data_IF_690981161208
#
_entry.id   IF_690981161208
#
_cell.length_a   1.000
_cell.length_b   1.000
_cell.length_c   1.000
_cell.angle_alpha   90.00
_cell.angle_beta   90.00
_cell.angle_gamma   90.00
#
_symmetry.space_group_name_H-M   'P 1'
#
loop_
_entity.id
_entity.type
_entity.pdbx_description
1 polymer ?
#
# COMPACT_ATOMS: atom_id res chain seq x y z
N UNK A 1 -45.92 -17.28 -32.52
CA UNK A 1 -46.35 -16.47 -31.13
C UNK A 1 -46.23 -17.00 -29.84
N UNK A 2 -45.01 -17.37 -29.35
CA UNK A 2 -44.83 -17.48 -28.18
C UNK A 2 -44.25 -16.65 -27.12
N UNK A 3 -45.00 -16.12 -26.62
CA UNK A 3 -45.09 -15.04 -25.71
C UNK A 3 -43.29 -15.53 -24.29
N UNK A 4 -42.58 -14.62 -24.91
CA UNK A 4 -41.59 -14.68 -23.85
C UNK A 4 -41.85 -14.15 -22.28
N UNK A 5 -42.08 -15.58 -21.63
CA UNK A 5 -42.67 -14.91 -20.25
C UNK A 5 -41.24 -14.51 -19.45
N UNK A 6 -40.65 -13.21 -19.39
CA UNK A 6 -39.29 -13.21 -18.84
C UNK A 6 -39.35 -13.94 -16.66
N UNK A 7 -38.69 -14.50 -16.48
CA UNK A 7 -38.34 -15.29 -15.60
C UNK A 7 -38.14 -14.47 -14.74
N UNK A 8 -38.73 -13.45 -13.62
CA UNK A 8 -38.15 -12.69 -12.54
C UNK A 8 -36.77 -13.27 -11.44
N UNK A 9 -37.27 -14.23 -11.04
CA UNK A 9 -36.47 -15.02 -10.00
C UNK A 9 -35.14 -15.06 -11.03
N UNK A 10 -35.17 -15.33 -12.25
CA UNK A 10 -33.82 -15.77 -12.76
C UNK A 10 -32.74 -14.68 -12.68
N UNK A 11 -33.36 -13.79 -12.99
CA UNK A 11 -32.46 -12.33 -13.30
C UNK A 11 -32.59 -11.60 -11.62
N UNK A 12 -33.44 -12.05 -10.39
CA UNK A 12 -32.76 -11.41 -8.85
C UNK A 12 -31.56 -12.45 -8.92
N UNK A 13 -31.60 -13.69 -8.91
CA UNK A 13 -30.85 -14.90 -8.84
C UNK A 13 -29.26 -14.62 -9.29
N UNK A 14 -29.46 -13.95 -10.86
CA UNK A 14 -28.42 -13.88 -11.50
C UNK A 14 -27.31 -12.38 -11.26
N UNK A 15 -28.48 -11.45 -10.68
CA UNK A 15 -28.00 -9.88 -10.25
C UNK A 15 -27.27 -10.06 -8.73
N UNK A 16 -27.83 -11.44 -7.71
CA UNK A 16 -27.21 -11.76 -6.42
C UNK A 16 -25.86 -12.18 -6.42
N UNK A 17 -25.64 -13.58 -7.72
CA UNK A 17 -24.49 -13.93 -7.97
C UNK A 17 -23.46 -13.11 -8.68
N UNK A 18 -24.09 -12.08 -9.66
CA UNK A 18 -23.10 -10.98 -9.80
C UNK A 18 -22.56 -10.21 -8.71
N UNK A 19 -23.18 -9.70 -7.68
CA UNK A 19 -23.12 -8.99 -6.60
C UNK A 19 -22.01 -9.68 -5.40
N UNK A 20 -21.96 -11.03 -5.29
CA UNK A 20 -21.37 -12.08 -4.83
C UNK A 20 -20.00 -12.15 -5.23
N UNK A 21 -19.95 -12.40 -6.54
CA UNK A 21 -18.32 -12.89 -6.89
C UNK A 21 -17.67 -11.18 -7.15
N UNK A 22 -18.33 -10.18 -7.30
CA UNK A 22 -17.33 -8.98 -7.26
C UNK A 22 -16.81 -8.90 -5.32
N UNK A 23 -16.94 -9.72 -4.96
CA UNK A 23 -16.35 -9.52 -3.13
C UNK A 23 -15.36 -10.03 -2.85
N UNK A 24 -14.39 -10.37 -3.89
CA UNK A 24 -12.99 -11.33 -4.05
C UNK A 24 -11.70 -10.88 -5.01
N UNK A 25 -11.34 -9.33 -4.91
CA UNK A 25 -10.02 -8.67 -4.97
C UNK A 25 -9.08 -9.22 -4.27
N UNK A 26 -8.32 -10.20 -4.35
CA UNK A 26 -7.18 -10.42 -3.10
C UNK A 26 -6.52 -9.41 -2.99
N UNK A 27 -6.11 -8.23 -2.62
CA UNK A 27 -5.49 -6.83 -2.46
C UNK A 27 -4.29 -7.02 -2.33
N UNK A 28 -3.13 -6.77 -2.96
CA UNK A 28 -1.91 -6.82 -2.68
C UNK A 28 -1.48 -5.90 -1.77
N UNK A 29 -0.49 -6.35 -0.75
CA UNK A 29 -0.48 -5.83 0.33
C UNK A 29 1.14 -4.61 0.75
N UNK A 30 1.13 -3.74 0.64
CA UNK A 30 2.03 -3.10 0.73
C UNK A 30 2.72 -3.22 2.16
N UNK A 31 4.63 -3.57 1.43
CA UNK A 31 5.37 -4.28 2.48
C UNK A 31 6.75 -3.53 2.15
N UNK A 32 7.54 -3.33 3.12
CA UNK A 32 8.58 -2.71 2.70
C UNK A 32 9.80 -3.77 3.30
N UNK A 33 11.50 -3.44 2.35
CA UNK A 33 12.54 -4.18 2.67
C UNK A 33 13.63 -3.32 2.26
N UNK A 34 14.44 -3.43 3.19
CA UNK A 34 15.22 -4.33 4.02
C UNK A 34 14.44 -3.59 5.44
N UNK A 35 14.39 -4.61 6.57
CA UNK A 35 13.26 -4.25 7.69
C UNK A 35 14.34 -5.58 8.61
N UNK A 36 15.26 -4.94 9.43
CA UNK A 36 15.84 -3.65 9.44
C UNK A 36 16.75 -3.47 8.35
N UNK A 37 17.04 -2.01 7.67
CA UNK A 37 17.84 -1.36 7.37
C UNK A 37 19.15 -1.17 8.29
N UNK A 38 20.52 -1.17 7.38
CA UNK A 38 21.55 -1.40 7.95
C UNK A 38 22.46 -1.14 7.01
N UNK A 39 23.22 0.55 6.89
CA UNK A 39 24.37 1.09 5.95
C UNK A 39 25.38 0.15 5.83
N UNK A 40 25.71 -0.29 7.28
CA UNK A 40 26.81 -1.36 7.71
C UNK A 40 26.71 -2.58 6.58
N UNK A 41 25.48 -2.97 6.15
CA UNK A 41 25.00 -4.23 5.72
C UNK A 41 25.03 -3.85 4.29
N UNK A 42 25.56 -2.74 3.68
CA UNK A 42 25.53 -2.25 2.34
C UNK A 42 23.97 -2.39 2.04
N UNK A 43 23.23 -1.80 2.71
CA UNK A 43 21.35 -1.43 2.42
C UNK A 43 21.61 0.42 2.23
N UNK A 44 20.79 0.49 0.83
CA UNK A 44 21.27 2.19 0.50
C UNK A 44 19.30 2.67 0.62
N UNK A 45 18.86 2.21 0.49
CA UNK A 45 17.59 2.17 -0.04
C UNK A 45 16.37 1.22 1.15
N UNK A 46 15.26 1.63 1.12
CA UNK A 46 14.44 1.13 1.52
C UNK A 46 13.46 1.09 0.91
N UNK A 47 12.88 -0.56 -0.27
CA UNK A 47 11.95 -0.71 -1.32
C UNK A 47 10.70 -0.72 -0.87
N UNK A 48 9.61 -0.29 -0.88
CA UNK A 48 7.93 -0.21 -0.99
C UNK A 48 7.86 -1.42 -2.38
N UNK A 49 6.79 -2.51 -2.01
CA UNK A 49 6.53 -3.56 -2.98
C UNK A 49 5.15 -3.65 -2.86
N UNK A 50 4.07 -3.84 -3.80
CA UNK A 50 2.70 -4.04 -3.54
C UNK A 50 1.90 -2.67 -3.57
N UNK A 51 2.22 -1.39 -4.01
CA UNK A 51 2.13 -0.60 -4.33
C UNK A 51 0.82 -0.07 -4.62
N UNK A 52 -0.31 0.56 -4.32
CA UNK A 52 -1.44 0.94 -5.25
C UNK A 52 -1.09 1.65 -6.19
N UNK A 53 -2.11 1.42 -7.00
CA UNK A 53 -1.56 2.54 -8.91
C UNK A 53 -1.87 3.20 -8.68
N UNK A 54 -2.01 4.02 -7.25
CA UNK A 54 -2.07 6.05 -7.15
C UNK A 54 -1.98 5.87 -5.51
N UNK A 55 -1.11 6.88 -5.15
CA UNK A 55 -2.19 7.10 -3.69
C UNK A 55 -0.52 8.27 -2.86
N UNK A 56 -0.17 7.79 -1.70
CA UNK A 56 1.02 8.40 -1.18
C UNK A 56 1.64 7.33 -0.21
N UNK A 57 3.06 7.11 0.14
CA UNK A 57 3.83 6.39 1.37
C UNK A 57 4.04 7.51 2.21
N UNK A 58 3.25 7.63 3.68
CA UNK A 58 3.43 8.49 4.87
C UNK A 58 4.50 7.24 5.61
N UNK A 59 5.75 8.37 6.40
CA UNK A 59 6.29 7.55 7.13
C UNK A 59 6.32 8.81 8.36
N UNK A 60 6.45 7.98 9.70
CA UNK A 60 6.52 8.71 10.49
C UNK A 60 7.03 8.44 11.85
N UNK A 61 7.76 9.32 12.71
CA UNK A 61 8.42 8.29 13.86
C UNK A 61 7.36 7.98 15.24
N UNK A 62 7.69 7.33 15.78
CA UNK A 62 7.21 6.81 16.88
C UNK A 62 5.91 7.21 17.80
N UNK A 63 6.61 8.78 18.09
CA UNK A 63 5.67 9.54 18.76
C UNK A 63 4.52 10.29 17.63
N UNK A 64 4.70 9.60 16.65
CA UNK A 64 4.04 10.28 15.16
C UNK A 64 4.05 11.81 14.48
N UNK A 65 5.54 11.31 14.52
CA UNK A 65 6.41 12.87 13.64
C UNK A 65 6.16 12.17 12.41
N UNK A 66 6.02 13.25 11.30
CA UNK A 66 6.03 13.00 10.14
C UNK A 66 7.58 13.90 9.67
N UNK A 67 7.95 12.39 9.11
CA UNK A 67 9.38 12.22 8.44
C UNK A 67 9.62 12.48 7.27
N UNK A 68 8.63 11.94 6.22
CA UNK A 68 8.47 11.89 4.99
C UNK A 68 7.22 11.62 4.66
N UNK A 69 6.50 12.22 3.20
CA UNK A 69 5.30 12.08 2.49
C UNK A 69 6.12 12.13 1.60
N UNK A 70 5.59 10.83 0.55
CA UNK A 70 6.40 10.36 -1.19
C UNK A 70 5.10 9.93 -1.43
N UNK A 71 4.76 10.98 -2.81
CA UNK A 71 4.06 10.58 -3.67
C UNK A 71 3.80 9.04 -4.49
N UNK A 72 2.92 8.35 -4.48
CA UNK A 72 3.10 7.15 -5.63
C UNK A 72 2.88 7.55 -6.87
N UNK A 73 3.57 7.28 -8.04
CA UNK A 73 3.38 7.87 -9.57
C UNK A 73 2.32 6.53 -9.82
N UNK A 74 1.46 6.99 -11.14
CA UNK A 74 0.78 6.56 -11.51
C UNK A 74 0.99 4.57 -11.95
N UNK A 75 0.91 3.72 -11.37
CA UNK A 75 1.28 2.46 -12.13
C UNK A 75 2.84 1.95 -11.79
N UNK A 76 3.11 2.58 -10.96
CA UNK A 76 4.52 2.16 -10.22
C UNK A 76 4.96 0.75 -9.47
N UNK A 77 3.48 0.44 -9.09
CA UNK A 77 3.95 -0.56 -7.91
C UNK A 77 4.91 -1.22 -6.86
N UNK A 78 5.80 -0.39 -7.23
CA UNK A 78 7.32 -0.51 -6.21
C UNK A 78 7.48 1.29 -6.06
N UNK A 79 8.20 1.49 -5.52
CA UNK A 79 9.12 2.52 -4.46
C UNK A 79 10.06 2.73 -4.51
N UNK A 80 11.24 3.56 -4.35
CA UNK A 80 12.34 3.42 -3.16
C UNK A 80 12.72 4.69 -2.22
N UNK A 81 13.04 4.42 -0.95
CA UNK A 81 13.27 5.43 -0.08
C UNK A 81 15.02 5.58 0.44
N UNK A 82 15.48 6.90 -0.02
CA UNK A 82 16.89 6.45 0.32
C UNK A 82 16.74 6.79 1.76
N UNK A 83 16.01 6.86 2.38
CA UNK A 83 16.38 6.79 4.18
C UNK A 83 16.96 7.71 4.84
N UNK A 84 15.79 8.83 4.24
CA UNK A 84 15.85 10.44 4.21
C UNK A 84 15.01 11.29 5.24
N UNK A 85 14.94 12.32 5.66
CA UNK A 85 13.73 13.14 6.00
C UNK A 85 13.20 13.87 4.60
N UNK A 86 12.26 14.87 5.01
CA UNK A 86 11.98 15.84 3.85
C UNK A 86 12.68 16.62 3.89
N UNK A 87 13.81 16.93 4.59
CA UNK A 87 14.75 18.04 4.57
C UNK A 87 16.29 17.56 3.91
N UNK A 88 16.28 16.02 3.66
CA UNK A 88 16.93 15.61 2.74
C UNK A 88 18.25 14.93 3.79
N UNK A 89 18.13 15.17 5.28
CA UNK A 89 18.44 14.63 6.31
C UNK A 89 18.72 13.17 6.29
N UNK A 90 19.91 12.24 6.81
CA UNK A 90 19.66 11.52 7.29
C UNK A 90 18.49 10.85 8.38
N UNK A 91 18.09 9.78 8.60
CA UNK A 91 16.98 9.72 9.87
C UNK A 91 18.14 9.25 11.15
N UNK A 92 17.26 9.07 11.85
CA UNK A 92 18.46 8.46 13.13
C UNK A 92 17.66 6.86 13.16
N UNK A 93 18.92 6.11 13.63
CA UNK A 93 18.93 4.90 14.31
C UNK A 93 17.03 4.95 15.40
N UNK A 94 16.29 3.90 14.79
CA UNK A 94 14.66 3.69 15.38
C UNK A 94 14.08 2.94 14.85
N UNK A 95 13.09 2.77 15.48
CA UNK A 95 11.22 1.89 14.72
C UNK A 95 10.25 2.91 14.35
N UNK A 96 10.45 3.19 12.87
CA UNK A 96 9.58 3.85 12.22
C UNK A 96 8.27 3.58 11.92
N UNK A 97 7.23 4.21 11.70
CA UNK A 97 5.96 3.32 11.05
C UNK A 97 5.50 4.03 10.06
N UNK A 98 5.43 3.33 8.59
CA UNK A 98 4.88 3.57 7.56
C UNK A 98 3.51 3.75 7.04
N UNK A 99 2.67 4.11 6.85
CA UNK A 99 1.24 4.15 5.80
C UNK A 99 1.19 4.32 5.09
N UNK A 100 1.13 3.25 3.98
CA UNK A 100 0.56 3.59 1.81
C UNK A 100 -0.76 4.20 2.04
N UNK A 101 -1.27 4.66 1.64
CA UNK A 101 -3.06 5.33 1.38
C UNK A 101 -3.06 5.11 -0.23
N UNK A 102 -4.25 4.59 -0.86
CA UNK A 102 -4.32 4.77 -2.26
C UNK A 102 -5.73 3.91 -2.40
N UNK A 103 -6.36 4.43 -3.14
CA UNK A 103 -7.89 3.80 -4.08
C UNK A 103 -8.83 3.18 -2.63
N UNK A 104 -8.92 4.23 -1.68
CA UNK A 104 -9.52 3.51 -1.10
C UNK A 104 -9.60 3.19 0.57
N UNK A 105 -7.91 2.25 0.73
CA UNK A 105 -7.53 1.37 1.14
C UNK A 105 -6.05 2.06 1.99
N UNK A 106 -5.57 1.17 3.23
CA UNK A 106 -4.47 1.84 4.26
C UNK A 106 -3.84 0.79 4.32
N UNK A 107 -2.86 0.65 4.23
CA UNK A 107 -2.01 -0.13 4.77
C UNK A 107 -0.79 0.21 5.62
N UNK A 108 -0.59 -0.07 6.65
CA UNK A 108 0.17 0.53 7.80
C UNK A 108 1.61 -0.83 7.93
N UNK A 109 2.56 -0.48 8.71
CA UNK A 109 3.50 -1.59 8.49
C UNK A 109 5.08 -0.64 9.85
N UNK A 110 5.98 -1.35 10.20
CA UNK A 110 6.92 -0.85 10.90
C UNK A 110 8.19 -0.91 9.78
N UNK A 111 9.05 0.08 9.74
CA UNK A 111 10.94 0.06 9.59
C UNK A 111 11.25 0.05 10.56
N UNK A 112 12.33 -0.16 10.61
CA UNK A 112 13.49 -0.59 11.78
C UNK A 112 14.90 -0.09 10.67
N UNK A 113 15.69 1.33 11.45
CA UNK A 113 16.70 1.71 11.14
C UNK A 113 17.92 1.36 12.15
N UNK A 114 18.64 0.90 11.74
CA UNK A 114 20.11 0.86 12.25
C UNK A 114 21.70 1.49 11.42
N UNK A 115 22.11 2.45 12.34
CA UNK A 115 23.22 3.03 11.67
C UNK A 115 24.31 3.06 12.94
#
# INVERSE_FOLDING_TARGET
MVNGQSNPLLRVFLVIYIILTLSCVTLAKPYAFPVPFVPNKNHTEITFKELPGEGSIKIYTIEGEKVIDIPIPQGAGIHTWNVRNASGQDVTSGVYLFRVIGQGQKTTGKLIVVR
#
